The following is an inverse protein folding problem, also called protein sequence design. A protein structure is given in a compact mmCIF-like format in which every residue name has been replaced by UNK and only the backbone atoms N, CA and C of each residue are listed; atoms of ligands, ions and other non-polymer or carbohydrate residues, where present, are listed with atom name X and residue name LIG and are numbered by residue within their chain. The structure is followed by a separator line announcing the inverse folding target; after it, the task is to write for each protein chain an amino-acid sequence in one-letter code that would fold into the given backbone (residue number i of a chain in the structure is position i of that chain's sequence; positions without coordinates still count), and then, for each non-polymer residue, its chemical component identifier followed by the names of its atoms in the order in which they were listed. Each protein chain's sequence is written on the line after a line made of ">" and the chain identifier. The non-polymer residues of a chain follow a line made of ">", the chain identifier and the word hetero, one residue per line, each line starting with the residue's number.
data_IF_868763933895
#
_entry.id   IF_868763933895
#
_cell.length_a   1.000
_cell.length_b   1.000
_cell.length_c   1.000
_cell.angle_alpha   90.00
_cell.angle_beta   90.00
_cell.angle_gamma   90.00
#
_symmetry.space_group_name_H-M   'P 1'
#
loop_
_entity.id
_entity.type
_entity.pdbx_description
1 polymer ?
#
# COMPACT_ATOMS: atom_id res chain seq x y z
N UNK A 1 -24.01 -1.41 -18.21
CA UNK A 1 -23.63 0.00 -17.90
C UNK A 1 -21.75 0.45 -18.68
N UNK A 2 -21.90 1.15 -19.12
CA UNK A 2 -20.65 1.39 -20.05
C UNK A 2 -19.98 2.10 -18.85
N UNK A 3 -18.54 1.21 -18.47
CA UNK A 3 -17.71 1.90 -17.45
C UNK A 3 -16.34 2.98 -18.28
N UNK A 4 -16.50 2.66 -19.33
CA UNK A 4 -15.03 3.65 -20.03
C UNK A 4 -15.45 5.24 -19.31
N UNK A 5 -16.44 6.19 -19.09
CA UNK A 5 -16.24 7.32 -18.49
C UNK A 5 -15.43 7.46 -17.12
N UNK A 6 -15.53 6.20 -16.68
CA UNK A 6 -15.15 6.40 -15.10
C UNK A 6 -13.95 6.20 -15.13
N UNK A 7 -13.20 5.15 -16.40
CA UNK A 7 -12.15 5.07 -16.39
C UNK A 7 -11.38 6.10 -16.61
N UNK A 8 -11.80 7.07 -17.73
CA UNK A 8 -11.19 8.04 -18.46
C UNK A 8 -10.98 8.78 -17.06
N UNK A 9 -11.89 9.44 -16.36
CA UNK A 9 -12.23 10.15 -15.32
C UNK A 9 -10.62 10.11 -14.23
N UNK A 10 -10.62 8.69 -13.79
CA UNK A 10 -9.08 8.12 -13.53
C UNK A 10 -7.85 8.46 -14.41
N UNK A 11 -7.81 8.23 -15.67
CA UNK A 11 -7.04 8.31 -16.24
C UNK A 11 -6.59 9.82 -16.13
N UNK A 12 -7.49 10.90 -16.71
CA UNK A 12 -7.26 12.54 -16.26
C UNK A 12 -6.94 12.74 -14.84
N UNK A 13 -7.70 12.20 -13.94
CA UNK A 13 -6.58 12.38 -12.80
C UNK A 13 -5.68 12.36 -12.67
N UNK A 14 -5.23 10.92 -13.23
CA UNK A 14 -3.41 10.44 -12.75
C UNK A 14 -2.94 11.56 -13.98
N UNK A 15 -2.99 11.78 -14.94
CA UNK A 15 -2.75 12.45 -15.67
C UNK A 15 -2.10 14.21 -15.23
N UNK A 16 -2.89 14.76 -14.86
CA UNK A 16 -2.76 15.85 -14.06
C UNK A 16 -2.10 16.00 -12.59
N UNK A 17 -2.19 14.82 -12.26
CA UNK A 17 -1.12 14.47 -11.00
C UNK A 17 0.08 14.22 -11.80
N UNK A 18 0.60 13.86 -12.77
CA UNK A 18 1.60 13.34 -13.47
C UNK A 18 2.56 14.94 -14.34
N UNK A 19 1.36 16.24 -14.69
CA UNK A 19 1.73 16.98 -15.28
C UNK A 19 2.10 18.45 -14.01
N UNK A 20 1.75 17.71 -12.35
CA UNK A 20 2.00 18.92 -11.75
C UNK A 20 3.50 18.56 -10.57
N UNK A 21 4.38 17.45 -11.73
CA UNK A 21 5.75 17.30 -10.97
C UNK A 21 5.47 16.66 -10.09
N UNK A 22 4.52 16.16 -9.23
CA UNK A 22 3.91 15.64 -8.07
C UNK A 22 4.64 14.22 -6.98
N UNK A 23 5.45 14.25 -6.68
CA UNK A 23 5.73 12.93 -5.90
C UNK A 23 5.23 12.69 -4.74
N UNK A 24 4.58 13.52 -3.82
CA UNK A 24 3.87 12.61 -2.45
C UNK A 24 2.50 12.66 -2.68
N UNK A 25 2.11 12.31 -1.95
CA UNK A 25 0.49 11.39 -1.26
C UNK A 25 -0.03 12.75 -0.93
N UNK A 26 0.61 13.55 -0.54
CA UNK A 26 -0.36 15.04 0.02
C UNK A 26 -0.10 15.61 -1.45
N UNK A 27 0.51 15.78 -1.95
CA UNK A 27 0.13 16.29 -3.74
C UNK A 27 -0.92 16.01 -4.31
N UNK A 28 -1.02 14.45 -4.21
CA UNK A 28 -1.97 13.52 -4.90
C UNK A 28 -3.39 14.19 -4.47
N UNK A 29 -3.98 13.76 -3.05
CA UNK A 29 -5.17 14.55 -2.64
C UNK A 29 -4.87 16.06 -2.11
N UNK A 30 -4.54 16.60 -2.88
CA UNK A 30 -4.73 18.58 -3.20
C UNK A 30 -5.30 18.16 -4.66
N UNK A 31 -4.57 17.57 -5.80
CA UNK A 31 -5.24 17.27 -7.00
C UNK A 31 -6.63 16.52 -6.96
N UNK A 32 -6.88 15.28 -5.95
CA UNK A 32 -7.63 14.37 -5.75
C UNK A 32 -8.86 15.27 -4.90
N UNK A 33 -8.86 16.22 -4.63
CA UNK A 33 -9.74 17.05 -3.88
C UNK A 33 -10.43 17.94 -4.62
N UNK A 34 -8.96 18.88 -5.51
CA UNK A 34 -9.48 20.04 -6.17
C UNK A 34 -10.45 19.51 -7.83
N UNK A 35 -10.21 18.56 -7.85
CA UNK A 35 -11.32 17.71 -8.64
C UNK A 35 -12.38 17.16 -8.12
N UNK A 36 -12.68 17.01 -6.90
CA UNK A 36 -13.67 16.59 -6.27
C UNK A 36 -14.09 15.02 -6.68
N UNK A 37 -12.98 14.21 -6.49
CA UNK A 37 -12.98 12.86 -7.52
C UNK A 37 -13.87 12.14 -6.28
N UNK A 38 -13.82 11.97 -5.41
CA UNK A 38 -15.05 11.79 -4.60
C UNK A 38 -16.42 11.34 -5.16
N UNK A 39 -16.93 12.08 -5.59
CA UNK A 39 -18.11 12.17 -6.83
C UNK A 39 -18.15 11.17 -8.22
N UNK A 40 -16.87 10.40 -8.38
CA UNK A 40 -17.06 9.77 -9.18
C UNK A 40 -18.12 8.75 -9.19
N UNK A 41 -18.55 8.35 -7.38
CA UNK A 41 -19.64 7.41 -6.75
C UNK A 41 -20.71 7.98 -6.62
N UNK A 42 -21.26 9.33 -7.40
CA UNK A 42 -22.71 9.59 -7.62
C UNK A 42 -23.05 9.12 -8.72
N UNK A 43 -22.02 8.93 -9.58
CA UNK A 43 -22.69 8.07 -11.46
C UNK A 43 -22.92 6.33 -11.37
N UNK A 44 -22.79 5.86 -9.82
CA UNK A 44 -22.40 4.85 -9.58
C UNK A 44 -24.52 4.14 -9.97
N UNK A 45 -23.93 2.39 -10.84
CA UNK A 45 -25.08 2.13 -11.00
C UNK A 45 -26.06 1.68 -10.06
N UNK A 46 -27.38 1.40 -10.25
CA UNK A 46 -28.06 0.97 -9.39
C UNK A 46 -28.24 0.06 -9.04
N UNK A 47 -27.76 -0.94 -9.87
CA UNK A 47 -27.41 -2.92 -9.82
C UNK A 47 -25.70 -3.43 -10.29
N UNK A 48 -25.31 -4.20 -9.92
CA UNK A 48 -23.85 -4.45 -10.36
C UNK A 48 -23.07 -3.63 -9.65
N UNK A 49 -23.26 -3.02 -8.54
CA UNK A 49 -21.93 -2.40 -7.66
C UNK A 49 -20.60 -3.25 -7.67
N UNK A 50 -20.79 -4.15 -7.49
CA UNK A 50 -19.57 -5.08 -6.94
C UNK A 50 -18.54 -5.13 -8.41
N UNK A 51 -19.45 -5.14 -9.31
CA UNK A 51 -18.52 -5.01 -10.64
C UNK A 51 -17.89 -3.53 -11.14
N UNK A 52 -19.17 -2.75 -10.81
CA UNK A 52 -18.52 -1.02 -10.75
C UNK A 52 -17.33 -1.34 -9.94
N UNK A 53 -17.28 -1.31 -8.40
CA UNK A 53 -16.32 -0.96 -7.69
C UNK A 53 -14.84 -2.05 -8.74
N UNK A 54 -15.38 -3.39 -8.30
CA UNK A 54 -14.08 -3.90 -8.71
C UNK A 54 -13.29 -3.19 -10.36
N UNK A 55 -14.42 -2.72 -11.00
CA UNK A 55 -13.58 -2.34 -12.65
C UNK A 55 -12.82 -0.85 -11.91
N UNK A 56 -13.03 -0.33 -11.10
CA UNK A 56 -12.66 0.88 -10.60
C UNK A 56 -11.00 0.36 -10.18
N UNK A 57 -11.07 -0.34 -9.17
CA UNK A 57 -9.44 -0.81 -8.67
C UNK A 57 -9.03 -1.50 -9.48
N UNK A 58 -9.20 -2.35 -10.79
CA UNK A 58 -8.66 -2.74 -11.67
C UNK A 58 -8.16 -1.93 -12.43
N UNK A 59 -8.67 -0.70 -12.90
CA UNK A 59 -7.96 0.53 -13.64
C UNK A 59 -6.87 0.92 -12.78
N UNK A 60 -6.72 1.44 -11.55
CA UNK A 60 -5.90 1.77 -11.36
C UNK A 60 -4.80 0.58 -10.62
N UNK A 61 -5.20 -0.47 -10.50
CA UNK A 61 -4.00 -1.73 -10.56
C UNK A 61 -3.57 -1.89 -11.86
N UNK A 62 -3.64 -1.61 -12.92
CA UNK A 62 -3.43 -1.30 -14.30
C UNK A 62 -2.30 -0.90 -14.48
N UNK A 63 -2.45 0.53 -13.88
CA UNK A 63 -1.85 1.78 -13.37
C UNK A 63 -0.43 1.29 -12.67
N UNK A 64 -0.66 0.76 -11.59
CA UNK A 64 0.43 0.30 -10.91
C UNK A 64 1.49 -0.64 -11.20
N UNK A 65 0.86 -1.78 -12.29
CA UNK A 65 1.93 -2.93 -12.24
C UNK A 65 1.42 -2.95 -13.67
N UNK A 66 1.91 -2.08 -14.45
CA UNK A 66 3.19 -1.38 -15.47
C UNK A 66 3.78 -1.17 -15.78
N UNK A 67 4.50 -1.26 -17.13
CA UNK A 67 6.19 -1.01 -17.79
C UNK A 67 6.23 0.06 -17.50
N UNK A 68 5.53 0.98 -17.27
CA UNK A 68 5.98 2.26 -17.23
C UNK A 68 7.29 2.59 -15.58
N UNK A 69 8.03 3.91 -15.75
CA UNK A 69 8.41 3.92 -14.60
C UNK A 69 7.70 4.48 -13.14
N UNK A 70 8.48 4.06 -12.21
CA UNK A 70 8.14 4.07 -11.08
C UNK A 70 7.37 5.19 -10.56
N UNK A 71 7.52 6.56 -10.89
CA UNK A 71 6.41 7.67 -10.82
C UNK A 71 5.27 7.92 -11.88
N UNK A 72 5.45 6.90 -12.30
CA UNK A 72 4.02 6.88 -13.59
C UNK A 72 3.10 5.59 -13.00
N UNK A 73 3.88 4.74 -11.69
CA UNK A 73 2.68 3.94 -11.43
C UNK A 73 2.58 4.31 -10.28
N UNK A 74 3.09 5.29 -9.41
CA UNK A 74 2.78 5.84 -8.03
C UNK A 74 1.42 6.46 -8.07
N UNK A 75 0.36 7.25 -8.92
CA UNK A 75 -0.66 7.87 -8.95
C UNK A 75 -1.63 6.39 -9.12
N UNK A 76 -1.24 5.55 -9.44
CA UNK A 76 -2.00 4.49 -9.25
C UNK A 76 -2.30 3.51 -8.05
N UNK A 77 -1.55 3.46 -7.16
CA UNK A 77 -1.47 3.18 -5.69
C UNK A 77 -2.37 4.21 -5.18
N UNK A 78 -2.29 5.71 -5.72
CA UNK A 78 -2.78 6.26 -4.24
C UNK A 78 -4.32 6.39 -5.04
N UNK A 79 -5.02 6.24 -6.21
CA UNK A 79 -6.43 6.48 -6.26
C UNK A 79 -6.58 4.95 -5.69
N UNK A 80 -6.31 3.69 -5.58
CA UNK A 80 -6.45 2.90 -5.59
C UNK A 80 -6.97 2.63 -3.74
N UNK A 81 -5.93 3.47 -3.21
CA UNK A 81 -6.22 3.60 -1.74
C UNK A 81 -7.63 4.44 -1.53
N UNK A 82 -7.27 5.76 -2.30
CA UNK A 82 -8.48 6.64 -1.91
C UNK A 82 -9.90 6.54 -2.73
N UNK A 83 -9.94 5.53 -3.39
CA UNK A 83 -11.17 4.55 -3.34
C UNK A 83 -11.80 3.75 -2.78
N UNK A 84 -10.66 2.65 -2.25
CA UNK A 84 -11.07 2.39 -1.01
C UNK A 84 -11.53 3.30 0.02
N UNK A 85 -10.97 4.21 0.57
CA UNK A 85 -11.53 5.02 1.58
C UNK A 85 -12.76 5.65 1.59
N UNK A 86 -12.92 6.30 0.27
CA UNK A 86 -13.96 7.15 -0.14
C UNK A 86 -15.31 6.13 -0.36
N UNK A 87 -14.95 4.90 -0.41
CA UNK A 87 -16.27 4.52 -1.30
C UNK A 87 -17.89 4.92 -0.25
N UNK A 88 -19.36 4.39 -0.85
CA UNK A 88 -19.81 5.11 -0.18
C UNK A 88 -20.91 3.35 0.39
N UNK A 89 -19.82 2.31 0.56
CA UNK A 89 -20.66 1.11 0.93
C UNK A 89 -20.48 0.51 2.28
N UNK A 90 -20.98 0.02 2.29
CA UNK A 90 -21.24 -0.72 4.16
C UNK A 90 -22.15 -2.17 3.85
N UNK A 91 -20.73 -2.79 4.25
CA UNK A 91 -19.89 -3.28 4.01
C UNK A 91 -18.78 -2.64 3.12
N UNK A 92 -17.76 -2.59 3.01
CA UNK A 92 -16.47 -2.34 2.10
C UNK A 92 -16.56 -3.22 1.40
N UNK A 93 -16.79 -2.91 -0.07
CA UNK A 93 -16.01 -4.15 -1.24
C UNK A 93 -14.39 -4.29 -0.90
N UNK A 94 -13.34 -5.38 -0.78
CA UNK A 94 -12.32 -5.42 -0.79
C UNK A 94 -11.85 -5.77 -1.85
N UNK A 95 -10.69 -4.96 -2.22
CA UNK A 95 -9.83 -4.94 -3.50
C UNK A 95 -9.21 -6.43 -4.16
N UNK A 96 -9.69 -6.99 -5.15
CA UNK A 96 -9.09 -8.22 -5.72
C UNK A 96 -8.02 -8.42 -6.10
N UNK A 97 -7.62 -9.01 -6.03
CA UNK A 97 -5.95 -8.95 -6.73
C UNK A 97 -5.39 -10.48 -6.82
N UNK A 98 -5.24 -10.75 -8.14
CA UNK A 98 -4.67 -11.97 -8.15
C UNK A 98 -3.15 -12.30 -8.20
N UNK A 99 -2.87 -13.36 -8.33
CA UNK A 99 -1.67 -14.03 -7.81
C UNK A 99 -0.39 -13.05 -8.52
N UNK A 100 -0.66 -12.98 -9.89
CA UNK A 100 -0.04 -12.11 -11.12
C UNK A 100 0.29 -10.84 -9.75
N UNK A 101 -0.91 -9.95 -10.02
CA UNK A 101 -0.90 -8.46 -9.61
C UNK A 101 -0.48 -8.45 -8.62
N UNK A 102 -0.76 -9.71 -7.10
CA UNK A 102 0.28 -9.37 -6.00
C UNK A 102 1.67 -9.52 -5.81
N UNK A 103 2.03 -10.23 -6.93
CA UNK A 103 3.26 -10.54 -6.68
C UNK A 103 4.49 -9.20 -7.43
N UNK A 104 3.11 -8.20 -8.54
CA UNK A 104 3.59 -7.19 -8.80
C UNK A 104 3.32 -5.91 -7.71
N UNK A 105 2.94 -6.11 -7.13
CA UNK A 105 2.72 -5.20 -5.90
C UNK A 105 4.04 -5.42 -5.19
N UNK A 106 4.25 -6.35 -4.94
CA UNK A 106 5.60 -6.79 -3.83
C UNK A 106 6.57 -5.95 -4.49
N UNK A 107 6.89 -6.44 -6.01
CA UNK A 107 7.78 -6.04 -6.91
C UNK A 107 8.08 -4.42 -7.04
N UNK A 108 6.98 -3.84 -7.28
CA UNK A 108 6.47 -2.43 -6.61
C UNK A 108 6.76 -1.64 -5.40
N UNK A 109 6.67 -2.47 -4.52
CA UNK A 109 7.26 -1.71 -3.28
C UNK A 109 8.55 -2.24 -2.52
N UNK A 110 9.25 -3.23 -2.89
CA UNK A 110 10.27 -3.13 -3.08
C UNK A 110 11.47 -2.39 -3.77
N UNK A 111 11.37 -1.90 -4.74
CA UNK A 111 11.19 -0.44 -6.10
C UNK A 111 11.54 0.75 -5.21
N UNK A 112 9.95 0.80 -4.95
CA UNK A 112 10.24 2.40 -4.46
C UNK A 112 10.94 2.17 -3.19
N UNK A 113 10.74 1.28 -2.10
CA UNK A 113 11.76 1.36 -1.08
C UNK A 113 13.39 1.54 -1.37
N UNK A 114 14.01 1.43 -2.51
CA UNK A 114 15.34 1.15 -2.97
C UNK A 114 15.05 2.55 -3.44
N UNK A 115 14.28 2.87 -4.30
CA UNK A 115 14.42 4.93 -4.69
C UNK A 115 13.75 5.60 -3.54
N UNK A 116 13.77 5.01 -2.28
CA UNK A 116 13.65 6.07 -1.04
C UNK A 116 12.17 6.33 -0.78
N UNK A 117 11.15 5.81 -1.65
CA UNK A 117 9.46 6.26 -1.63
C UNK A 117 9.42 5.60 0.12
N UNK A 118 9.56 5.59 1.23
CA UNK A 118 9.56 5.38 2.36
C UNK A 118 7.56 5.44 2.64
N UNK A 119 7.28 5.89 1.95
CA UNK A 119 5.80 5.96 2.12
C UNK A 119 5.15 5.01 1.65
N UNK A 120 5.38 4.28 0.38
CA UNK A 120 4.53 2.82 -0.66
C UNK A 120 4.78 2.06 0.74
N UNK A 121 6.07 1.50 1.12
CA UNK A 121 5.57 0.41 1.88
C UNK A 121 4.50 0.58 2.89
N UNK A 122 5.22 1.59 4.06
CA UNK A 122 4.01 2.00 4.59
C UNK A 122 2.63 2.35 4.63
N UNK A 123 2.22 2.36 3.55
CA UNK A 123 0.98 2.57 2.73
C UNK A 123 -0.02 1.11 2.54
N UNK A 124 1.12 0.33 2.01
CA UNK A 124 0.38 -1.21 1.44
C UNK A 124 0.65 -1.47 2.40
N UNK A 125 1.01 -1.41 3.47
CA UNK A 125 1.12 -2.13 4.77
C UNK A 125 0.05 -1.71 5.93
N UNK A 126 -0.40 -0.52 5.66
CA UNK A 126 -1.52 -0.30 6.01
C UNK A 126 -2.88 -0.90 5.98
N UNK A 127 -2.82 -1.01 4.56
CA UNK A 127 -3.85 -1.55 3.57
C UNK A 127 -4.01 -2.90 3.77
N UNK A 128 -2.93 -3.57 3.87
CA UNK A 128 -2.86 -5.17 4.48
C UNK A 128 -3.26 -5.53 5.86
N UNK A 129 -3.14 -4.25 7.09
CA UNK A 129 -3.77 -4.45 8.13
C UNK A 129 -5.26 -4.24 8.37
N UNK A 130 -5.40 -3.31 7.10
CA UNK A 130 -6.96 -3.02 7.20
C UNK A 130 -7.95 -4.31 6.62
N UNK A 131 -7.11 -4.92 6.01
CA UNK A 131 -7.66 -6.30 5.59
C UNK A 131 -8.59 -5.59 4.19
N UNK A 132 -7.66 -4.51 3.70
CA UNK A 132 -8.70 -3.98 1.96
C UNK A 132 -8.18 -4.66 1.37
N UNK A 133 -8.08 -5.67 1.11
CA UNK A 133 -7.27 -6.76 -0.03
C UNK A 133 -8.11 -8.27 0.19
N UNK A 134 -8.56 -8.69 -1.32
CA UNK A 134 -9.02 -10.14 -1.01
C UNK A 134 -7.94 -10.76 -2.29
N UNK A 135 -7.20 -11.54 -1.96
CA UNK A 135 -6.28 -12.49 -2.67
C UNK A 135 -6.78 -13.24 -3.57
N UNK A 136 -7.13 -13.28 -4.59
CA UNK A 136 -7.27 -14.45 -5.73
C UNK A 136 -6.56 -15.61 -6.01
N UNK A 137 -7.19 -16.57 -5.27
CA UNK A 137 -6.41 -17.86 -5.72
C UNK A 137 -7.78 -18.86 -6.31
N UNK A 138 -7.19 -18.80 -7.91
CA UNK A 138 -8.12 -19.98 -9.12
C UNK A 138 -7.46 -20.91 -8.88
N UNK A 139 -8.83 -21.96 -7.80
CA UNK A 139 -8.70 -23.33 -7.87
C UNK A 139 -9.73 -23.72 -8.53
N UNK A 140 -8.82 -24.73 -9.55
CA UNK A 140 -9.74 -24.57 -10.65
C UNK A 140 -10.84 -25.86 -10.56
N UNK A 141 -11.70 -25.56 -9.57
CA UNK A 141 -12.36 -26.90 -8.91
C UNK A 141 -13.72 -25.91 -9.20
N UNK A 142 -14.78 -26.10 -10.06
CA UNK A 142 -16.20 -25.71 -10.54
C UNK A 142 -17.19 -25.73 -9.25
N UNK A 143 -18.07 -24.97 -9.27
CA UNK A 143 -19.36 -24.96 -8.21
C UNK A 143 -19.36 -26.12 -7.05
N UNK A 144 -18.91 -25.38 -5.78
CA UNK A 144 -19.47 -25.57 -5.00
C UNK A 144 -19.42 -24.90 -3.83
N UNK A 145 -20.57 -24.28 -2.84
CA UNK A 145 -20.32 -23.43 -1.56
C UNK A 145 -19.55 -22.82 -1.08
N UNK A 146 -20.66 -20.93 -1.27
CA UNK A 146 -19.71 -19.93 -1.27
C UNK A 146 -19.48 -19.94 0.70
N UNK A 147 -19.45 -20.96 1.67
CA UNK A 147 -19.28 -20.74 2.98
C UNK A 147 -17.68 -20.99 3.19
N UNK A 148 -17.75 -22.49 2.23
CA UNK A 148 -15.72 -22.86 2.18
C UNK A 148 -15.15 -21.78 1.54
N UNK A 149 -15.97 -21.04 0.55
CA UNK A 149 -14.60 -20.30 -0.52
C UNK A 149 -14.34 -19.42 0.50
N UNK A 150 -15.24 -18.54 1.70
CA UNK A 150 -15.22 -17.44 2.30
C UNK A 150 -14.03 -18.25 3.32
N UNK A 151 -13.98 -19.39 3.72
CA UNK A 151 -12.87 -19.79 5.19
C UNK A 151 -11.82 -20.57 4.36
N UNK A 152 -11.77 -20.84 3.06
CA UNK A 152 -9.98 -21.09 2.31
C UNK A 152 -9.99 -19.77 2.17
N UNK A 153 -10.82 -18.50 1.72
CA UNK A 153 -10.10 -17.56 1.53
C UNK A 153 -9.43 -16.68 2.49
N UNK A 154 -10.49 -16.78 3.64
CA UNK A 154 -9.59 -16.06 4.84
C UNK A 154 -8.40 -17.21 5.36
N UNK A 155 -8.11 -18.36 5.54
CA UNK A 155 -6.96 -18.93 5.48
C UNK A 155 -6.07 -18.86 4.44
N UNK A 156 -5.88 -18.20 3.35
CA UNK A 156 -4.94 -17.74 2.11
C UNK A 156 -4.61 -16.64 2.46
N UNK A 157 -5.53 -15.59 3.00
CA UNK A 157 -5.45 -14.29 2.92
C UNK A 157 -4.62 -14.48 4.20
N UNK A 158 -4.39 -15.22 5.15
CA UNK A 158 -3.87 -15.19 6.02
C UNK A 158 -2.25 -15.58 5.82
N UNK A 159 -2.23 -16.36 4.88
CA UNK A 159 -1.33 -17.03 4.36
C UNK A 159 -0.30 -15.84 3.69
N UNK A 160 -0.80 -15.27 2.78
CA UNK A 160 -0.46 -14.56 1.95
C UNK A 160 0.22 -12.75 2.74
N UNK A 161 -1.06 -12.60 4.05
CA UNK A 161 -0.98 -11.44 4.65
C UNK A 161 0.79 -11.78 5.71
N UNK A 162 0.89 -13.13 5.78
CA UNK A 162 1.81 -13.45 6.70
C UNK A 162 3.15 -13.71 5.92
N UNK A 163 3.13 -14.37 4.67
CA UNK A 163 4.45 -13.99 3.76
C UNK A 163 4.71 -12.16 3.45
N UNK A 164 3.79 -11.34 3.07
CA UNK A 164 3.97 -10.24 3.09
C UNK A 164 4.41 -9.73 4.20
N UNK A 165 4.03 -9.69 5.42
CA UNK A 165 4.40 -9.09 6.93
C UNK A 165 5.57 -9.60 7.07
N UNK A 166 5.97 -11.11 7.51
CA UNK A 166 7.49 -11.83 7.39
C UNK A 166 8.37 -11.10 6.57
N UNK A 167 8.08 -10.65 5.32
CA UNK A 167 9.00 -10.39 4.02
C UNK A 167 8.84 -8.59 4.77
N UNK A 168 8.35 -8.09 4.98
CA UNK A 168 8.30 -6.45 5.40
C UNK A 168 9.26 -6.35 6.89
N UNK A 169 8.78 -7.18 7.61
CA UNK A 169 9.45 -7.14 8.94
C UNK A 169 11.30 -7.92 8.73
N UNK A 170 11.12 -8.93 7.85
CA UNK A 170 12.79 -9.10 7.96
C UNK A 170 13.34 -8.10 6.73
N UNK A 171 12.40 -7.23 5.93
CA UNK A 171 13.46 -6.08 5.35
C UNK A 171 13.62 -4.79 6.55
N UNK A 172 12.79 -4.85 7.44
CA UNK A 172 13.28 -3.95 8.72
C UNK A 172 14.19 -3.93 9.16
N UNK A 173 14.37 -5.30 9.67
CA UNK A 173 15.80 -6.10 9.99
C UNK A 173 16.84 -5.85 9.97
N UNK A 174 16.93 -5.85 8.63
CA UNK A 174 18.17 -5.78 7.59
C UNK A 174 18.23 -4.05 7.54
N UNK A 175 17.02 -3.60 7.43
CA UNK A 175 17.54 -2.00 6.90
C UNK A 175 17.92 -1.54 8.50
N UNK A 176 17.48 -1.65 9.84
CA UNK A 176 17.79 -1.43 11.11
C UNK A 176 19.49 -1.76 11.47
N UNK A 177 19.66 -3.00 10.80
CA UNK A 177 21.35 -3.47 10.89
C UNK A 177 22.56 -2.47 9.92
N UNK A 178 22.09 -2.76 8.75
CA UNK A 178 22.58 -1.70 8.06
C UNK A 178 22.18 -0.21 8.28
N UNK A 179 21.58 0.72 8.64
CA UNK A 179 21.00 2.02 9.72
C UNK A 179 22.61 1.81 10.38
N UNK A 180 22.36 0.41 11.32
CA UNK A 180 23.29 0.83 12.49
C UNK A 180 24.34 0.53 12.46
N UNK A 181 24.84 -0.44 11.24
CA UNK A 181 26.36 -0.60 11.21
C UNK A 181 26.97 0.75 9.89
N UNK A 182 26.61 1.48 9.38
CA UNK A 182 26.14 3.18 8.73
C UNK A 182 26.84 3.70 10.12
N UNK A 183 25.82 3.41 11.01
CA UNK A 183 26.45 5.06 12.10
C UNK A 183 27.58 4.47 12.75
N UNK A 184 27.80 2.77 12.87
CA UNK A 184 28.97 2.58 13.20
C UNK A 184 30.21 3.06 12.33
N UNK A 185 29.71 2.99 11.25
CA UNK A 185 31.45 3.33 10.53
C UNK A 185 31.48 4.59 10.03
N UNK A 186 30.61 5.67 10.50
CA UNK A 186 30.21 7.25 10.33
C UNK A 186 31.16 7.36 11.58
N UNK A 187 30.87 6.71 12.40
CA UNK A 187 31.39 6.84 14.29
C UNK A 187 32.59 6.42 14.04
N UNK A 188 33.26 5.64 13.53
CA UNK A 188 34.85 5.21 13.39
C UNK A 188 35.61 6.42 11.58
N UNK A 189 35.08 7.14 11.41
CA UNK A 189 35.35 7.58 9.98
C UNK A 189 35.32 9.38 10.85
N UNK A 190 34.55 9.49 11.42
CA UNK A 190 34.44 10.85 11.83
C UNK A 190 35.73 11.34 13.35
N UNK A 191 36.13 9.87 13.91
CA UNK A 191 37.07 10.42 15.05
C UNK A 191 36.49 11.57 16.40
N UNK A 192 35.78 10.37 17.27
CA UNK A 192 35.79 11.10 18.62
C UNK A 192 35.93 11.77 19.05
N UNK A 193 34.81 12.59 18.48
CA UNK A 193 34.26 14.14 19.67
C UNK A 193 33.15 15.09 19.42
N UNK A 194 32.35 13.74 19.69
CA UNK A 194 30.48 14.10 20.39
C UNK A 194 30.71 13.00 20.70
N UNK A 195 29.81 13.10 21.97
CA UNK A 195 29.03 12.08 22.91
C UNK A 195 29.46 11.75 24.03
N UNK A 196 29.74 13.15 25.25
CA UNK A 196 28.95 12.61 26.22
C UNK A 196 27.19 12.57 27.16
N UNK A 197 26.75 13.42 25.99
CA UNK A 197 25.36 13.58 25.90
C UNK A 197 24.45 12.38 25.41
N UNK A 198 24.80 11.49 24.80
CA UNK A 198 23.66 10.08 24.18
C UNK A 198 23.64 9.17 25.35
N UNK A 199 24.37 9.39 26.13
CA UNK A 199 24.58 8.15 27.08
C UNK A 199 24.06 8.47 27.99
N UNK A 200 23.54 9.78 28.14
CA UNK A 200 22.94 10.24 29.41
C UNK A 200 21.33 10.54 29.28
N UNK A 201 21.31 9.61 27.51
CA UNK A 201 19.39 9.89 27.66
C UNK A 201 19.31 8.12 27.49
N UNK A 202 20.55 7.82 27.53
CA UNK A 202 19.90 5.98 27.31
C UNK A 202 19.68 5.39 28.68
N UNK A 203 20.91 6.07 29.80
CA UNK A 203 20.54 5.60 31.15
C UNK A 203 19.84 5.85 32.11
N UNK A 204 18.78 6.52 31.66
CA UNK A 204 17.14 7.32 32.42
C UNK A 204 16.14 6.89 32.28
N UNK A 205 16.14 5.63 31.31
CA UNK A 205 15.47 4.53 31.36
C UNK A 205 14.98 3.09 31.95
N UNK A 206 16.26 2.69 32.29
CA UNK A 206 16.57 1.60 32.97
C UNK A 206 17.38 0.83 34.47
N UNK A 207 16.43 2.19 35.35
CA UNK A 207 16.65 1.82 36.97
C UNK A 207 15.31 2.30 37.28
N UNK A 208 14.68 1.16 37.26
CA UNK A 208 14.09 0.59 38.20
C UNK A 208 14.32 0.34 39.67
N UNK A 209 14.28 0.78 40.70
CA UNK A 209 14.61 1.11 41.97
C UNK A 209 13.88 -0.45 42.81
N UNK A 210 14.79 -1.21 42.75
CA UNK A 210 14.81 -2.57 44.11
C UNK A 210 15.24 -1.86 44.97
N UNK A 211 14.33 -2.22 46.45
CA UNK A 211 14.61 -2.47 47.95
C UNK A 211 13.67 -2.05 48.67
N UNK A 212 12.80 -2.52 49.20
CA UNK A 212 13.26 -3.52 50.18
C UNK A 212 12.54 -4.85 50.03
#
# INVERSE_FOLDING_TARGET
>A
MDLAPFKLDIDELLDDYAKENCMSFTDFKRVWMAKKFSYIYEGRPKANSGVFMQSLFLHCIGHMTSQSSLLQRLPGLYCLYCLYECQPYKPHYKIYLSLEESNKLKDFVIEAKQNGLSLVPALVKRMLDKGMFLFGFINLLGDNEAKEVDEMNASQNKRVKFACDKYVDFLLYHLSCLIFIISICVFFLQGSKLFPWLYSLYADKNTLPITY
#
